data_IF_784508818293
#
_entry.id   IF_784508818293
#
_cell.length_a   1.000
_cell.length_b   1.000
_cell.length_c   1.000
_cell.angle_alpha   90.00
_cell.angle_beta   90.00
_cell.angle_gamma   90.00
#
_symmetry.space_group_name_H-M   'P 1'
#
loop_
_entity.id
_entity.type
_entity.pdbx_description
1 polymer ?
#
# COMPACT_ATOMS: atom_id res chain seq x y z
N UNK A 1 13.28 -8.56 5.36
CA UNK A 1 13.00 -7.32 4.41
C UNK A 1 12.75 -7.48 2.94
N UNK A 2 11.72 -6.59 2.12
CA UNK A 2 11.13 -6.68 1.14
C UNK A 2 11.91 -5.03 0.67
N UNK A 3 12.03 -5.41 -0.91
CA UNK A 3 12.09 -4.09 -1.70
C UNK A 3 10.74 -3.20 -1.70
N UNK A 4 9.84 -4.09 -1.69
CA UNK A 4 8.85 -2.89 -1.46
C UNK A 4 8.34 -2.32 -0.02
N UNK A 5 8.92 -3.06 0.94
CA UNK A 5 8.86 -1.84 2.44
C UNK A 5 10.32 -0.68 2.20
N UNK A 6 10.67 -0.87 1.87
CA UNK A 6 12.07 0.17 1.89
C UNK A 6 11.70 0.90 0.72
N UNK A 7 10.91 0.90 -0.43
CA UNK A 7 9.97 2.11 -1.02
C UNK A 7 9.07 3.04 -0.31
N UNK A 8 8.37 2.18 0.29
CA UNK A 8 6.88 2.71 1.04
C UNK A 8 7.33 3.25 2.34
N UNK A 9 8.50 3.29 2.87
CA UNK A 9 9.03 3.79 4.24
C UNK A 9 7.70 3.81 4.69
N UNK A 10 7.29 2.78 5.55
CA UNK A 10 5.83 3.01 6.14
C UNK A 10 6.07 3.78 7.81
N UNK A 11 7.75 3.62 8.65
CA UNK A 11 7.87 4.46 9.93
C UNK A 11 7.90 5.73 9.88
N UNK A 12 8.43 5.96 8.65
CA UNK A 12 8.73 7.78 8.31
C UNK A 12 7.26 8.53 7.02
N UNK A 13 6.48 7.37 6.73
CA UNK A 13 5.74 8.30 5.95
C UNK A 13 4.33 8.04 6.32
N UNK A 14 3.68 6.77 7.38
CA UNK A 14 2.37 7.04 7.84
C UNK A 14 2.27 7.56 9.41
N UNK A 15 1.07 8.49 8.52
CA UNK A 15 0.33 9.50 9.74
C UNK A 15 -0.84 8.18 10.49
N UNK A 16 -0.10 7.80 11.19
CA UNK A 16 -1.11 7.17 12.23
C UNK A 16 -1.42 7.76 13.45
N UNK A 17 -2.68 8.04 14.01
CA UNK A 17 -3.08 8.41 15.16
C UNK A 17 -3.51 7.51 16.09
N UNK A 18 -3.40 7.52 17.22
CA UNK A 18 -4.04 6.97 18.18
C UNK A 18 -5.44 6.10 18.06
N UNK A 19 -6.49 6.91 17.56
CA UNK A 19 -7.89 6.38 17.07
C UNK A 19 -7.92 5.55 16.37
N UNK A 20 -6.70 5.56 15.21
CA UNK A 20 -7.23 4.37 13.63
C UNK A 20 -6.24 3.25 14.38
N UNK A 21 -5.51 3.15 15.71
CA UNK A 21 -4.60 2.03 16.53
C UNK A 21 -5.84 1.50 17.19
N UNK A 22 -6.68 2.31 18.25
CA UNK A 22 -7.71 1.76 18.90
C UNK A 22 -8.71 0.88 18.35
N UNK A 23 -9.36 1.42 16.76
CA UNK A 23 -9.96 1.09 16.02
C UNK A 23 -9.60 -0.18 15.91
N UNK A 24 -8.79 -0.32 15.05
CA UNK A 24 -7.87 -1.71 14.78
C UNK A 24 -7.53 -2.68 15.34
N UNK A 25 -7.30 -2.25 17.16
CA UNK A 25 -7.04 -3.42 18.02
C UNK A 25 -9.17 -3.54 18.67
N UNK A 26 -10.08 -2.83 18.36
CA UNK A 26 -10.91 -2.93 18.78
C UNK A 26 -11.03 -2.68 20.57
N UNK A 27 -10.30 -1.56 20.98
CA UNK A 27 -9.98 -1.44 22.17
C UNK A 27 -10.64 0.26 22.54
N UNK A 28 -10.49 0.82 23.05
CA UNK A 28 -10.63 2.04 24.02
C UNK A 28 -9.59 3.04 23.55
N UNK A 29 -8.94 4.27 22.88
CA UNK A 29 -8.02 4.76 22.75
C UNK A 29 -7.52 5.30 24.16
N UNK A 30 -8.53 5.36 25.61
CA UNK A 30 -7.72 5.57 26.82
C UNK A 30 -6.34 4.22 27.26
N UNK A 31 -6.68 2.68 26.39
CA UNK A 31 -6.54 1.58 27.07
C UNK A 31 -4.77 1.67 26.13
N UNK A 32 -4.69 2.89 25.46
CA UNK A 32 -3.20 3.43 24.54
C UNK A 32 -2.78 4.22 25.31
N UNK A 33 -1.83 3.40 26.56
CA UNK A 33 -0.15 4.89 26.65
C UNK A 33 0.50 5.26 25.65
N UNK A 34 1.05 4.69 24.91
CA UNK A 34 2.00 5.15 24.23
C UNK A 34 1.63 4.29 22.35
N UNK A 35 2.65 5.16 21.43
CA UNK A 35 2.85 4.55 20.73
C UNK A 35 4.21 4.70 19.85
N UNK A 36 5.30 3.85 19.91
CA UNK A 36 6.42 3.69 19.21
C UNK A 36 6.21 3.40 17.72
N UNK A 37 7.26 3.83 16.66
CA UNK A 37 7.04 3.96 15.66
C UNK A 37 8.58 3.40 14.81
N UNK A 38 8.72 1.75 15.23
CA UNK A 38 10.13 0.95 14.75
C UNK A 38 9.80 1.00 13.04
N UNK A 39 10.76 0.57 12.50
CA UNK A 39 11.35 0.21 11.01
C UNK A 39 10.30 -0.69 10.50
N UNK A 40 9.85 -2.18 11.24
CA UNK A 40 8.92 -2.34 10.48
C UNK A 40 7.68 -2.86 11.25
N UNK A 41 7.69 -2.69 12.81
CA UNK A 41 5.95 -2.79 13.72
C UNK A 41 5.76 -1.17 13.95
N UNK A 42 4.18 -1.04 14.45
CA UNK A 42 4.31 -0.21 15.32
C UNK A 42 4.48 -1.16 16.65
N UNK A 43 4.77 -0.52 18.07
CA UNK A 43 5.10 -1.12 19.42
C UNK A 43 3.89 -0.05 19.86
N UNK A 44 2.62 -0.62 20.22
CA UNK A 44 1.90 0.13 21.03
C UNK A 44 1.76 -0.58 22.66
N UNK A 45 1.78 0.46 23.64
CA UNK A 45 1.80 0.09 24.97
C UNK A 45 0.49 0.30 25.64
N UNK A 46 0.15 -0.58 25.73
CA UNK A 46 -1.63 -0.90 26.70
C UNK A 46 -1.27 -0.71 27.76
N UNK A 47 -2.26 -0.19 28.36
CA UNK A 47 -2.35 -0.21 29.78
C UNK A 47 -2.78 -1.70 30.38
N UNK A 48 -4.03 -2.06 29.51
CA UNK A 48 -4.79 -3.51 30.41
C UNK A 48 -4.05 -5.02 29.49
N UNK A 49 -3.11 -4.58 28.81
CA UNK A 49 -2.47 -6.18 28.51
C UNK A 49 -0.70 -5.81 28.35
N UNK A 50 -0.38 -4.93 28.89
CA UNK A 50 1.11 -4.45 28.44
C UNK A 50 1.41 -4.13 26.94
N UNK A 51 2.42 -4.27 26.21
CA UNK A 51 3.48 -4.26 24.99
C UNK A 51 2.48 -4.95 24.00
N UNK A 52 2.04 -4.06 22.66
CA UNK A 52 1.53 -5.13 21.44
C UNK A 52 2.58 -4.54 20.12
N UNK A 53 2.64 -5.36 19.37
CA UNK A 53 3.46 -5.09 18.25
C UNK A 53 2.22 -5.64 17.11
N UNK A 54 2.07 -4.24 16.07
CA UNK A 54 1.83 -4.77 14.63
C UNK A 54 2.39 -4.74 13.67
N UNK A 55 2.43 -5.19 12.38
CA UNK A 55 2.93 -4.98 11.37
C UNK A 55 2.06 -3.47 10.83
N UNK A 56 3.13 -2.62 10.09
CA UNK A 56 2.33 -2.00 9.39
C UNK A 56 1.47 -2.53 8.36
N UNK A 57 2.06 -3.75 7.71
CA UNK A 57 0.63 -4.50 6.33
C UNK A 57 -0.50 -4.62 6.76
N UNK A 58 -0.57 -4.51 8.36
CA UNK A 58 -2.16 -4.81 8.57
C UNK A 58 -2.79 -3.65 8.48
N UNK A 59 -1.96 -2.42 8.33
CA UNK A 59 -2.68 -1.26 8.57
C UNK A 59 -3.41 -0.54 7.25
N UNK A 60 -4.56 0.38 7.27
CA UNK A 60 -5.10 0.88 6.11
C UNK A 60 -4.31 1.82 5.67
N UNK A 61 -3.13 2.23 6.35
CA UNK A 61 -2.06 3.09 5.43
C UNK A 61 -1.12 1.98 4.33
N UNK A 62 -1.18 1.22 4.71
CA UNK A 62 -0.23 0.23 4.05
C UNK A 62 -0.90 -0.06 2.69
N UNK A 63 -1.93 -0.36 2.53
CA UNK A 63 -3.22 -0.90 1.77
C UNK A 63 -3.41 0.22 1.07
N UNK A 64 -3.46 1.77 1.49
CA UNK A 64 -3.57 3.10 0.84
C UNK A 64 -2.17 3.43 0.17
N UNK A 65 -1.16 2.98 1.00
CA UNK A 65 0.14 3.83 0.27
C UNK A 65 0.19 2.68 -1.40
N UNK A 66 0.22 1.27 -1.40
CA UNK A 66 0.37 0.82 -2.61
C UNK A 66 -0.38 1.12 -3.27
N UNK A 67 -2.08 1.32 -3.05
CA UNK A 67 -2.65 1.39 -4.11
C UNK A 67 -2.16 3.50 -4.87
N UNK A 68 -1.80 4.06 -3.78
CA UNK A 68 -1.48 5.30 -4.41
C UNK A 68 -0.19 4.99 -4.84
N UNK A 69 1.06 4.06 -4.85
CA UNK A 69 2.15 3.78 -5.46
C UNK A 69 1.76 3.30 -6.89
N UNK A 70 0.67 2.58 -7.27
CA UNK A 70 -0.40 1.73 -8.76
C UNK A 70 -0.80 3.34 -9.60
N UNK A 71 -1.36 3.82 -8.42
CA UNK A 71 -1.82 5.28 -9.42
C UNK A 71 -0.78 6.26 -10.12
N UNK A 72 0.43 6.40 -9.25
CA UNK A 72 0.86 7.06 -9.66
C UNK A 72 2.23 6.29 -11.16
N UNK A 73 2.33 5.38 -11.10
CA UNK A 73 2.61 4.58 -12.41
C UNK A 73 2.23 5.03 -13.64
N UNK A 74 3.17 5.61 -14.35
CA UNK A 74 3.24 6.39 -15.90
C UNK A 74 3.42 5.12 -17.06
N UNK A 75 3.80 4.17 -16.59
CA UNK A 75 4.18 2.95 -17.47
C UNK A 75 3.38 1.62 -17.37
N UNK A 76 3.06 0.60 -17.87
CA UNK A 76 2.71 -0.66 -17.85
C UNK A 76 3.82 -1.20 -17.05
N UNK A 77 5.21 -0.96 -17.70
CA UNK A 77 6.59 -1.61 -16.88
C UNK A 77 6.01 -1.20 -15.74
N UNK A 78 6.44 -0.43 -15.24
CA UNK A 78 6.30 0.52 -13.33
C UNK A 78 5.06 -0.13 -13.01
N UNK A 79 4.12 -0.29 -13.25
CA UNK A 79 3.16 -1.05 -12.59
C UNK A 79 3.02 -2.12 -12.35
N UNK A 80 3.47 -3.01 -13.61
CA UNK A 80 3.75 -4.50 -13.29
C UNK A 80 4.73 -4.72 -12.73
N UNK A 81 5.90 -4.19 -12.52
CA UNK A 81 7.08 -4.37 -11.60
C UNK A 81 6.97 -4.15 -10.23
N UNK A 82 5.98 -3.53 -9.78
CA UNK A 82 4.94 -2.90 -8.54
C UNK A 82 4.21 -4.18 -8.15
N UNK A 83 3.04 -4.88 -9.27
CA UNK A 83 2.64 -5.93 -8.86
C UNK A 83 3.11 -7.01 -8.18
N UNK A 84 4.36 -7.48 -9.25
CA UNK A 84 5.13 -8.12 -9.25
C UNK A 84 5.66 -8.24 -7.67
N UNK A 85 6.07 -7.03 -7.34
CA UNK A 85 6.79 -6.69 -6.31
C UNK A 85 5.42 -7.14 -4.82
N UNK A 86 4.51 -6.37 -5.21
CA UNK A 86 3.30 -6.39 -3.70
C UNK A 86 2.80 -8.00 -4.09
N UNK A 87 2.76 -8.50 -4.89
CA UNK A 87 2.95 -10.41 -4.79
C UNK A 87 3.89 -11.09 -4.37
N UNK A 88 5.28 -10.92 -4.69
CA UNK A 88 6.23 -10.96 -3.80
C UNK A 88 5.89 -10.80 -1.98
N UNK A 89 5.59 -10.06 -1.53
CA UNK A 89 5.63 -10.30 -0.38
C UNK A 89 4.43 -10.03 0.00
N UNK A 90 3.61 -10.17 -0.57
CA UNK A 90 1.53 -11.24 -0.29
C UNK A 90 2.12 -12.56 0.17
N UNK A 91 3.18 -13.30 -1.03
CA UNK A 91 3.34 -14.54 -0.66
C UNK A 91 4.14 -14.82 0.37
N UNK A 92 5.16 -13.84 0.67
CA UNK A 92 6.30 -14.09 2.01
C UNK A 92 5.17 -13.77 3.23
N UNK A 93 4.29 -12.85 3.30
CA UNK A 93 3.80 -12.28 4.31
C UNK A 93 2.30 -12.34 4.84
N UNK A 94 1.81 -13.71 3.61
CA UNK A 94 0.44 -13.69 3.68
C UNK A 94 -0.55 -13.87 5.03
N UNK A 95 0.01 -13.98 6.09
CA UNK A 95 -1.21 -13.78 7.58
C UNK A 95 -1.12 -12.47 7.81
N UNK A 96 -0.56 -11.76 7.15
CA UNK A 96 -0.62 -9.57 7.60
C UNK A 96 -1.15 -9.30 5.99
N UNK A 97 -1.85 -9.75 4.85
CA UNK A 97 -2.70 -9.96 4.20
C UNK A 97 -4.08 -10.11 4.19
N UNK A 98 -5.19 -9.76 4.44
CA UNK A 98 -6.23 -10.19 4.27
C UNK A 98 -6.69 -10.42 2.81
N UNK A 99 -7.74 -11.49 2.23
CA UNK A 99 -7.95 -11.19 1.04
C UNK A 99 -9.24 -9.93 0.55
N UNK A 100 -9.43 -9.31 1.53
CA UNK A 100 -10.04 -8.08 1.18
C UNK A 100 -9.01 -7.33 1.29
N UNK A 101 -8.20 -6.99 1.21
CA UNK A 101 -6.79 -5.94 0.92
C UNK A 101 -6.18 -6.68 -0.63
N UNK A 102 -6.28 -7.25 -0.71
CA UNK A 102 -5.92 -8.49 -2.08
C UNK A 102 -6.76 -7.97 -3.27
N UNK A 103 -8.16 -8.42 -2.65
CA UNK A 103 -9.45 -7.92 -3.73
C UNK A 103 -9.57 -6.70 -4.23
N UNK A 104 -8.90 -5.22 -3.39
CA UNK A 104 -8.90 -4.30 -3.33
C UNK A 104 -7.94 -3.42 -4.42
N UNK A 105 -6.50 -3.89 -3.69
CA UNK A 105 -5.28 -3.71 -4.72
C UNK A 105 -5.52 -4.17 -5.93
N UNK A 106 -5.91 -5.68 -6.21
CA UNK A 106 -6.68 -6.25 -7.88
C UNK A 106 -7.25 -5.00 -8.44
N UNK A 107 -8.04 -4.64 -7.62
CA UNK A 107 -9.22 -4.05 -8.60
C UNK A 107 -8.50 -2.31 -9.11
N UNK A 108 -7.98 -1.84 -7.81
CA UNK A 108 -6.81 -0.43 -8.42
C UNK A 108 -5.72 -0.67 -9.56
N UNK A 109 -5.00 -1.87 -9.35
CA UNK A 109 -4.44 -2.06 -10.36
C UNK A 109 -4.88 -2.29 -11.78
N UNK A 110 -6.59 -3.22 -12.14
CA UNK A 110 -7.08 -2.70 -13.45
C UNK A 110 -7.19 -1.96 -13.89
N UNK A 111 -7.90 -0.75 -12.95
CA UNK A 111 -8.18 0.60 -13.28
C UNK A 111 -6.87 0.83 -13.66
N UNK A 112 -5.84 1.12 -12.92
CA UNK A 112 -4.24 1.72 -13.85
C UNK A 112 -4.05 1.19 -14.73
N UNK A 113 -4.26 -0.05 -15.06
CA UNK A 113 -3.52 -1.08 -16.37
C UNK A 113 -4.74 -0.10 -17.68
N UNK A 114 -6.27 -0.07 -17.46
CA UNK A 114 -6.73 -0.04 -18.88
C UNK A 114 -6.65 1.63 -18.69
N UNK A 115 -6.37 2.41 -17.81
CA UNK A 115 -6.22 3.97 -18.05
C UNK A 115 -4.63 3.87 -18.86
N UNK A 116 -3.67 3.26 -18.35
CA UNK A 116 -2.42 3.39 -19.47
C UNK A 116 -2.11 2.66 -20.65
N UNK A 117 -3.24 1.55 -20.71
CA UNK A 117 -3.31 1.15 -22.30
C UNK A 117 -4.08 2.46 -23.25
N UNK A 118 -5.10 2.70 -22.90
CA UNK A 118 -5.77 4.04 -23.59
C UNK A 118 -4.72 4.76 -23.76
N UNK A 119 -4.33 5.43 -22.85
CA UNK A 119 -3.10 6.43 -23.15
C UNK A 119 -2.50 6.06 -24.01
N UNK A 120 -1.84 5.10 -23.96
CA UNK A 120 -1.05 4.47 -24.91
C UNK A 120 -1.52 4.34 -26.46
N UNK A 121 -2.53 3.21 -26.33
CA UNK A 121 -3.30 3.65 -27.87
C UNK A 121 -3.64 5.44 -28.37
N UNK A 122 -3.79 6.23 -27.32
CA UNK A 122 -3.98 7.83 -27.63
C UNK A 122 -2.62 8.19 -28.90
N UNK A 123 -1.99 7.62 -27.75
CA UNK A 123 -0.44 8.12 -28.62
C UNK A 123 -0.04 8.08 -29.51
N UNK A 124 -0.14 6.32 -30.20
CA UNK A 124 0.14 6.03 -31.77
C UNK A 124 -1.01 6.37 -32.71
N UNK A 125 -2.11 6.57 -32.29
CA UNK A 125 -2.92 6.88 -33.11
C UNK A 125 -2.87 8.22 -33.70
N UNK A 126 -2.44 9.46 -32.54
CA UNK A 126 -2.36 10.62 -32.83
C UNK A 126 -1.06 11.15 -33.67
N UNK A 127 0.22 10.05 -33.07
CA UNK A 127 1.25 10.57 -33.87
C UNK A 127 1.01 10.04 -35.67
N UNK A 128 -0.22 9.86 -35.92
CA UNK A 128 -0.24 9.13 -37.61
C UNK A 128 -0.62 10.48 -38.79
N UNK A 129 -0.56 11.83 -37.95
CA UNK A 129 -1.35 12.62 -38.68
C UNK A 129 -0.11 14.20 -38.99
N UNK A 130 1.77 13.58 -38.85
CA UNK A 130 2.02 15.00 -38.99
C UNK A 130 3.56 14.44 -39.86
N UNK A 131 2.63 13.61 -40.70
CA UNK A 131 3.84 13.56 -42.13
C UNK A 131 3.38 13.43 -43.60
N UNK A 132 2.22 14.15 -43.66
CA UNK A 132 1.54 14.66 -44.83
C UNK A 132 2.05 16.09 -45.41
N UNK A 133 2.75 16.75 -45.72
CA UNK A 133 2.88 18.16 -46.19
C UNK A 133 4.31 17.70 -47.01
#
# INVERSE_FOLDING_TARGET
MTALFNRIQPAAKFRITKGQIAKFLGIAESAIKDIQRWHYVLFVHRRDRGGQFISYRKLEQWKNALASHMQKCETLQQLNFLKSAISRDSKKYGKQYNDAVKLFLHQIWQKCQEKLLREREAILSGGKWESSC
#
